data_IF_276716679113
#
_entry.id   IF_276716679113
#
_cell.length_a   1.000
_cell.length_b   1.000
_cell.length_c   1.000
_cell.angle_alpha   90.00
_cell.angle_beta   90.00
_cell.angle_gamma   90.00
#
_symmetry.space_group_name_H-M   'P 1'
#
loop_
_entity.id
_entity.type
_entity.pdbx_description
1 polymer ?
#
# COMPACT_ATOMS: atom_id res chain seq x y z
N UNK A 1 -26.25 22.65 -74.65
CA UNK A 1 -25.11 21.96 -73.93
C UNK A 1 -25.14 22.83 -72.66
N UNK A 2 -26.30 22.28 -72.22
CA UNK A 2 -26.62 22.86 -70.44
C UNK A 2 -27.43 21.69 -69.98
N UNK A 3 -26.76 20.14 -69.50
CA UNK A 3 -27.45 19.28 -69.03
C UNK A 3 -26.28 18.22 -68.00
N UNK A 4 -25.38 18.67 -68.08
CA UNK A 4 -23.88 18.37 -67.40
C UNK A 4 -24.20 18.55 -65.84
N UNK A 5 -24.46 20.24 -65.16
CA UNK A 5 -24.01 20.63 -64.39
C UNK A 5 -24.88 20.28 -63.05
N UNK A 6 -26.14 19.70 -63.08
CA UNK A 6 -26.98 19.62 -62.03
C UNK A 6 -26.66 18.21 -61.20
N UNK A 7 -25.97 17.24 -62.05
CA UNK A 7 -25.49 15.78 -61.76
C UNK A 7 -24.58 15.93 -60.42
N UNK A 8 -23.46 16.98 -60.54
CA UNK A 8 -22.25 17.11 -59.77
C UNK A 8 -22.42 17.71 -58.42
N UNK A 9 -23.75 18.43 -58.59
CA UNK A 9 -23.92 19.06 -57.51
C UNK A 9 -24.40 18.51 -56.29
N UNK A 10 -25.50 17.32 -56.80
CA UNK A 10 -26.48 16.40 -55.70
C UNK A 10 -25.15 15.56 -55.23
N UNK A 11 -23.81 15.59 -56.22
CA UNK A 11 -23.18 14.13 -56.08
C UNK A 11 -22.09 14.47 -54.75
N UNK A 12 -21.78 16.17 -54.56
CA UNK A 12 -21.22 16.60 -53.72
C UNK A 12 -22.05 16.84 -52.26
N UNK A 13 -23.48 17.23 -52.16
CA UNK A 13 -24.41 16.78 -51.23
C UNK A 13 -24.40 16.07 -50.59
N UNK A 14 -24.48 14.87 -51.42
CA UNK A 14 -24.85 13.44 -50.92
C UNK A 14 -23.34 13.28 -50.01
N UNK A 15 -21.97 13.33 -50.81
CA UNK A 15 -20.82 13.10 -49.66
C UNK A 15 -20.68 13.83 -48.23
N UNK A 16 -21.19 14.94 -48.65
CA UNK A 16 -20.93 15.84 -47.18
C UNK A 16 -21.61 15.79 -46.40
N UNK A 17 -22.98 14.75 -46.07
CA UNK A 17 -24.04 14.21 -45.69
C UNK A 17 -23.12 12.70 -45.00
N UNK A 18 -22.47 11.73 -45.60
CA UNK A 18 -22.05 10.96 -45.17
C UNK A 18 -21.06 11.30 -44.07
N UNK A 19 -20.23 12.00 -44.58
CA UNK A 19 -18.77 12.55 -43.86
C UNK A 19 -19.41 13.47 -42.23
N UNK A 20 -20.88 13.72 -41.76
CA UNK A 20 -21.24 14.28 -41.09
C UNK A 20 -21.49 12.94 -39.98
N UNK A 21 -22.27 12.24 -40.66
CA UNK A 21 -22.92 10.84 -39.73
C UNK A 21 -21.31 10.43 -39.46
N UNK A 22 -20.57 10.23 -40.16
CA UNK A 22 -18.85 9.55 -39.45
C UNK A 22 -18.53 10.06 -38.32
N UNK A 23 -18.45 11.29 -38.40
CA UNK A 23 -18.07 12.18 -37.32
C UNK A 23 -19.16 11.64 -35.58
N UNK A 24 -20.85 12.18 -35.91
CA UNK A 24 -20.95 11.74 -35.04
C UNK A 24 -21.28 10.62 -34.40
N UNK A 25 -20.76 9.26 -34.98
CA UNK A 25 -21.20 7.84 -34.74
C UNK A 25 -19.61 8.03 -34.13
N UNK A 26 -18.54 8.40 -34.36
CA UNK A 26 -17.25 7.97 -33.61
C UNK A 26 -17.04 8.83 -32.33
N UNK A 27 -18.06 10.08 -32.33
CA UNK A 27 -18.17 10.89 -30.99
C UNK A 27 -19.27 10.24 -30.15
N UNK A 28 -19.98 9.20 -30.86
CA UNK A 28 -20.58 9.00 -29.44
C UNK A 28 -20.46 7.47 -28.75
N UNK A 29 -19.10 6.29 -29.91
CA UNK A 29 -18.62 5.55 -29.39
C UNK A 29 -17.78 5.79 -28.17
N UNK A 30 -17.03 7.31 -28.47
CA UNK A 30 -15.77 7.73 -27.85
C UNK A 30 -16.68 7.94 -26.47
N UNK A 31 -18.04 8.80 -26.33
CA UNK A 31 -18.63 9.16 -25.37
C UNK A 31 -18.79 7.71 -24.27
N UNK A 32 -19.73 6.89 -24.95
CA UNK A 32 -19.96 5.41 -24.41
C UNK A 32 -18.52 4.89 -23.82
N UNK A 33 -17.33 4.65 -24.33
CA UNK A 33 -15.57 4.04 -23.76
C UNK A 33 -15.65 5.11 -22.74
N UNK A 34 -15.35 6.35 -23.27
CA UNK A 34 -14.94 6.73 -21.58
C UNK A 34 -15.84 7.06 -20.58
N UNK A 35 -17.57 7.21 -20.55
CA UNK A 35 -18.28 6.62 -19.65
C UNK A 35 -18.07 5.42 -18.74
N UNK A 36 -17.61 4.17 -19.56
CA UNK A 36 -17.38 2.56 -19.09
C UNK A 36 -16.48 3.09 -18.38
N UNK A 37 -15.08 3.41 -19.00
CA UNK A 37 -13.81 3.97 -18.58
C UNK A 37 -13.83 4.85 -16.94
N UNK A 38 -14.93 5.27 -17.04
CA UNK A 38 -14.80 6.35 -15.56
C UNK A 38 -15.77 5.79 -14.73
N UNK A 39 -16.96 4.56 -15.12
CA UNK A 39 -17.45 3.70 -14.17
C UNK A 39 -16.63 2.59 -13.92
N UNK A 40 -15.61 2.09 -14.69
CA UNK A 40 -14.78 0.99 -13.80
C UNK A 40 -13.27 2.02 -12.58
N UNK A 41 -13.09 2.84 -13.45
CA UNK A 41 -12.14 3.76 -11.53
C UNK A 41 -13.24 4.16 -11.49
N UNK A 42 -14.03 4.33 -10.78
CA UNK A 42 -15.17 4.49 -9.80
C UNK A 42 -15.29 3.53 -8.81
N UNK A 43 -15.85 2.24 -9.18
CA UNK A 43 -15.83 0.67 -9.08
C UNK A 43 -14.48 0.25 -8.53
N UNK A 44 -13.38 0.81 -9.15
CA UNK A 44 -11.97 0.41 -8.24
C UNK A 44 -11.59 1.25 -7.32
N UNK A 45 -11.91 2.52 -7.19
CA UNK A 45 -11.85 3.27 -5.78
C UNK A 45 -13.00 2.83 -4.72
N UNK A 46 -13.97 2.92 -5.45
CA UNK A 46 -15.18 2.15 -4.09
C UNK A 46 -13.92 0.68 -3.58
N UNK A 47 -13.95 0.18 -4.45
CA UNK A 47 -13.63 -1.59 -3.93
C UNK A 47 -12.44 -1.23 -3.16
N UNK A 48 -11.61 -0.32 -3.32
CA UNK A 48 -9.90 0.29 -2.39
C UNK A 48 -10.17 0.87 -1.09
N UNK A 49 -11.33 1.36 -0.82
CA UNK A 49 -11.51 2.60 -0.36
C UNK A 49 -11.98 1.65 1.30
N UNK A 50 -12.84 0.44 0.29
CA UNK A 50 -13.61 -0.53 1.49
C UNK A 50 -12.61 -1.29 2.18
N UNK A 51 -12.04 -1.85 1.31
CA UNK A 51 -10.68 -2.66 1.70
C UNK A 51 -9.82 -1.95 2.71
N UNK A 52 -9.24 -0.75 2.95
CA UNK A 52 -8.86 0.01 3.49
C UNK A 52 -9.74 0.59 4.73
N UNK A 53 -11.08 0.57 4.93
CA UNK A 53 -11.84 0.78 5.96
C UNK A 53 -11.76 -0.77 6.71
N UNK A 54 -12.11 -1.87 6.12
CA UNK A 54 -12.30 -3.01 6.40
C UNK A 54 -10.81 -3.96 7.77
N UNK A 55 -9.67 -3.43 6.80
CA UNK A 55 -8.22 -3.57 7.31
C UNK A 55 -7.78 -2.46 8.43
N UNK A 56 -8.60 -1.26 8.20
CA UNK A 56 -8.30 -0.39 9.41
C UNK A 56 -9.00 -1.12 10.25
N UNK A 57 -10.56 -1.55 10.27
CA UNK A 57 -11.57 -2.22 11.54
C UNK A 57 -10.62 -3.08 12.01
N UNK A 58 -10.16 -4.09 11.64
CA UNK A 58 -9.63 -5.15 11.66
C UNK A 58 -8.10 -4.66 13.15
N UNK A 59 -7.17 -3.83 12.23
CA UNK A 59 -6.47 -3.60 13.25
C UNK A 59 -6.98 -2.52 14.39
N UNK A 60 -7.69 -2.15 14.55
CA UNK A 60 -8.38 -1.01 15.69
C UNK A 60 -9.43 -1.76 16.71
N UNK A 61 -9.54 -3.21 15.85
CA UNK A 61 -10.17 -4.91 17.09
C UNK A 61 -9.26 -5.16 17.36
N UNK A 62 -7.68 -5.51 16.87
CA UNK A 62 -6.43 -6.21 17.70
C UNK A 62 -6.08 -5.03 18.79
N UNK A 63 -5.65 -3.82 18.51
CA UNK A 63 -5.72 -2.97 19.87
C UNK A 63 -6.12 -2.64 20.51
N UNK A 64 -7.81 -2.69 20.36
CA UNK A 64 -8.39 -3.04 21.43
C UNK A 64 -8.26 -4.05 22.80
N UNK A 65 -8.13 -5.28 21.77
CA UNK A 65 -8.02 -6.66 22.27
C UNK A 65 -6.39 -6.86 23.88
N UNK A 66 -5.88 -6.04 22.76
CA UNK A 66 -4.41 -5.71 23.37
C UNK A 66 -4.44 -4.89 25.06
N UNK A 67 -5.16 -3.88 24.65
CA UNK A 67 -5.87 -2.79 26.08
C UNK A 67 -4.89 -1.98 26.31
N UNK A 68 -3.85 -1.62 25.08
CA UNK A 68 -2.21 -0.62 25.56
C UNK A 68 -2.71 0.24 24.31
N UNK A 69 -2.26 1.41 24.30
CA UNK A 69 -2.38 2.82 23.30
C UNK A 69 -1.33 2.52 22.67
N UNK A 70 -1.20 2.02 21.02
CA UNK A 70 -0.63 2.52 19.92
C UNK A 70 -0.82 3.77 19.77
N UNK A 71 0.74 4.12 19.11
CA UNK A 71 1.08 5.67 18.71
C UNK A 71 1.06 5.53 17.26
N UNK A 72 0.09 5.94 16.39
CA UNK A 72 -0.18 6.00 15.03
C UNK A 72 0.67 6.80 14.46
N UNK A 73 0.89 6.49 13.17
CA UNK A 73 1.97 7.45 12.65
C UNK A 73 0.77 7.91 11.18
N UNK A 74 1.24 8.73 10.60
CA UNK A 74 0.60 9.56 9.02
C UNK A 74 0.29 8.75 8.14
N UNK A 75 1.40 7.68 8.17
CA UNK A 75 1.29 6.31 7.25
C UNK A 75 0.37 5.21 7.81
N UNK A 76 -0.06 5.28 8.75
CA UNK A 76 -0.68 4.45 8.88
C UNK A 76 -0.12 3.14 10.03
N UNK A 77 1.31 3.17 10.40
CA UNK A 77 1.90 2.27 11.20
C UNK A 77 1.36 2.52 12.58
N UNK A 78 1.28 1.40 13.54
CA UNK A 78 0.79 1.63 15.27
C UNK A 78 1.97 1.23 15.57
N UNK A 79 3.09 1.80 16.56
CA UNK A 79 3.94 1.20 17.40
C UNK A 79 3.39 1.78 19.27
N UNK A 80 3.69 0.32 19.87
CA UNK A 80 3.60 0.56 21.16
C UNK A 80 5.46 0.38 21.82
N UNK A 81 5.74 1.01 22.09
CA UNK A 81 7.33 0.60 23.06
C UNK A 81 6.81 0.28 24.38
N UNK A 82 7.19 -0.85 24.74
CA UNK A 82 6.65 -1.34 25.41
C UNK A 82 7.63 -1.50 27.33
N UNK A 83 8.76 -1.90 26.00
CA UNK A 83 10.40 -1.73 27.41
C UNK A 83 11.27 -0.82 26.86
N UNK A 84 12.29 -0.15 27.32
CA UNK A 84 12.64 1.68 27.03
C UNK A 84 14.00 1.01 28.24
N UNK A 85 15.17 1.24 27.53
CA UNK A 85 16.28 1.69 28.06
C UNK A 85 16.47 2.78 28.37
N UNK A 86 15.94 3.64 29.31
CA UNK A 86 15.99 5.41 29.50
C UNK A 86 17.34 5.57 29.66
N UNK A 87 18.51 4.67 29.96
CA UNK A 87 19.98 4.80 29.94
C UNK A 87 20.28 5.40 28.08
N UNK A 88 19.72 4.57 27.31
CA UNK A 88 20.38 4.99 26.08
C UNK A 88 19.55 6.21 25.10
N UNK A 89 20.02 6.62 24.58
CA UNK A 89 19.62 7.70 24.29
C UNK A 89 19.44 8.20 22.43
N UNK A 90 20.51 7.30 21.99
CA UNK A 90 20.34 7.04 20.30
C UNK A 90 19.22 6.25 20.22
N UNK A 91 18.90 7.20 19.19
CA UNK A 91 17.86 6.30 18.18
C UNK A 91 18.64 6.16 16.21
N UNK A 92 17.54 5.09 16.07
CA UNK A 92 18.07 4.42 15.12
C UNK A 92 17.51 5.83 13.83
N UNK A 93 18.62 6.11 12.80
CA UNK A 93 18.14 7.17 11.72
C UNK A 93 18.81 6.68 10.41
N UNK A 94 18.51 6.87 9.34
CA UNK A 94 18.73 6.56 7.68
C UNK A 94 20.13 6.60 7.66
N UNK A 95 20.44 5.10 7.30
CA UNK A 95 22.17 5.00 7.12
C UNK A 95 22.07 4.09 8.18
N UNK A 96 21.60 4.18 9.72
CA UNK A 96 22.23 3.08 10.85
C UNK A 96 22.25 1.49 10.20
N UNK A 97 23.23 0.72 10.27
CA UNK A 97 22.54 -0.50 10.69
C UNK A 97 22.16 -1.00 11.99
N UNK A 98 21.02 -1.66 11.75
CA UNK A 98 19.89 -2.02 13.07
C UNK A 98 20.34 -3.24 12.93
N UNK A 99 20.74 -3.81 14.31
CA UNK A 99 20.86 -5.24 14.86
C UNK A 99 19.44 -5.17 15.60
N UNK A 100 18.81 -6.40 14.65
CA UNK A 100 17.45 -6.55 15.67
C UNK A 100 17.20 -7.68 15.65
N UNK A 101 16.71 -8.46 16.85
CA UNK A 101 15.62 -9.38 17.63
C UNK A 101 14.59 -9.68 16.83
N UNK A 102 13.90 -10.07 16.18
CA UNK A 102 11.97 -10.15 15.95
C UNK A 102 11.27 -11.51 16.21
N UNK A 103 9.76 -11.54 16.14
CA UNK A 103 8.89 -12.31 15.97
C UNK A 103 7.82 -11.37 15.02
N UNK A 104 7.73 -12.31 13.88
CA UNK A 104 6.31 -11.30 12.81
C UNK A 104 5.40 -12.66 12.97
N UNK A 105 4.31 -11.78 13.31
CA UNK A 105 2.94 -12.96 13.09
C UNK A 105 1.94 -12.08 11.99
N UNK A 106 1.00 -12.55 11.93
CA UNK A 106 -0.64 -11.91 11.51
C UNK A 106 -1.39 -11.34 12.67
N UNK A 107 -2.23 -10.80 12.28
CA UNK A 107 -3.28 -10.82 13.01
C UNK A 107 -4.29 -11.33 13.99
N UNK A 108 -4.07 -12.77 13.31
CA UNK A 108 -5.06 -13.75 14.26
C UNK A 108 -3.88 -13.86 14.96
N UNK A 109 -2.40 -14.13 14.93
CA UNK A 109 -1.86 -14.53 16.10
C UNK A 109 -0.54 -15.67 15.55
N UNK A 110 -0.55 -15.93 14.09
CA UNK A 110 -0.31 -16.86 13.55
C UNK A 110 1.41 -16.77 13.41
N UNK A 111 2.07 -17.03 13.80
CA UNK A 111 3.55 -17.09 13.67
C UNK A 111 4.31 -17.38 12.53
N UNK A 112 4.85 -16.14 11.50
CA UNK A 112 5.48 -16.64 10.49
C UNK A 112 6.58 -16.74 10.30
N UNK A 113 7.67 -15.44 11.04
CA UNK A 113 8.93 -15.68 11.06
C UNK A 113 9.26 -15.24 11.83
N UNK A 114 10.35 -15.75 12.70
CA UNK A 114 11.24 -15.01 13.92
C UNK A 114 12.92 -15.11 13.79
N UNK A 115 13.19 -14.65 14.34
CA UNK A 115 15.22 -14.89 14.62
C UNK A 115 15.09 -16.00 15.86
N UNK A 116 16.38 -16.84 15.43
CA UNK A 116 16.21 -17.92 16.24
C UNK A 116 16.96 -17.57 18.00
N UNK A 117 16.81 -17.98 18.64
CA UNK A 117 17.46 -17.40 20.32
C UNK A 117 19.08 -17.24 20.19
N UNK A 118 19.34 -16.56 20.36
CA UNK A 118 20.68 -15.67 20.15
C UNK A 118 20.90 -15.36 19.07
N UNK A 119 20.38 -15.33 17.69
CA UNK A 119 20.73 -14.79 16.22
C UNK A 119 19.92 -13.36 16.37
N UNK A 120 20.49 -12.89 15.43
CA UNK A 120 20.10 -11.32 15.21
C UNK A 120 20.04 -11.38 13.49
N UNK A 121 18.91 -10.44 12.78
CA UNK A 121 19.13 -9.61 11.55
C UNK A 121 19.44 -8.39 11.75
N UNK A 122 20.83 -8.58 10.49
CA UNK A 122 20.99 -6.87 10.63
C UNK A 122 20.12 -6.17 9.13
N UNK A 123 20.23 -5.11 9.21
CA UNK A 123 19.49 -4.57 7.48
C UNK A 123 20.05 -2.69 7.94
N UNK A 124 19.94 -2.35 6.69
CA UNK A 124 20.90 -0.99 6.65
C UNK A 124 19.49 0.08 6.63
N UNK A 125 19.64 0.83 7.51
CA UNK A 125 18.03 1.59 7.76
C UNK A 125 17.60 2.37 6.48
N UNK A 126 16.71 2.38 5.69
CA UNK A 126 16.34 3.27 4.23
C UNK A 126 16.85 2.62 3.28
N UNK A 127 17.28 1.65 3.26
CA UNK A 127 18.42 1.44 2.26
C UNK A 127 18.13 -0.51 1.45
N UNK A 128 18.28 -1.06 2.49
CA UNK A 128 17.70 -2.51 2.59
C UNK A 128 16.33 -3.13 1.78
N UNK A 129 16.18 -4.00 1.29
CA UNK A 129 14.66 -4.04 0.60
C UNK A 129 14.37 -5.03 2.23
N UNK A 130 13.55 -4.54 3.38
CA UNK A 130 12.51 -5.06 3.94
C UNK A 130 11.27 -3.83 4.02
N UNK A 131 10.81 -4.40 5.16
CA UNK A 131 9.25 -3.79 4.93
C UNK A 131 9.53 -2.04 4.86
N UNK A 132 8.50 -1.57 4.51
CA UNK A 132 9.04 0.39 4.73
C UNK A 132 8.41 0.66 6.55
N UNK A 133 7.46 -0.16 6.67
CA UNK A 133 6.79 -0.10 8.11
C UNK A 133 7.78 -0.47 9.20
N UNK A 134 8.82 -1.44 8.93
CA UNK A 134 9.94 -1.67 9.77
C UNK A 134 10.99 -0.91 9.42
N UNK A 135 11.77 -0.04 8.34
CA UNK A 135 12.32 0.98 8.78
C UNK A 135 11.71 2.04 9.20
N UNK A 136 10.68 2.48 8.73
CA UNK A 136 10.09 3.63 10.19
C UNK A 136 9.91 3.67 11.18
N UNK A 137 9.40 2.21 11.57
CA UNK A 137 9.27 1.98 13.54
C UNK A 137 10.76 1.74 14.14
N UNK A 138 11.84 1.35 13.30
CA UNK A 138 13.03 1.25 13.92
C UNK A 138 13.26 2.72 14.27
N UNK A 139 13.15 3.50 13.38
CA UNK A 139 14.06 5.37 13.66
C UNK A 139 13.03 5.79 15.01
N UNK A 140 11.74 5.06 15.52
CA UNK A 140 11.52 5.45 16.37
C UNK A 140 12.17 5.18 17.89
N UNK A 141 13.08 3.82 17.64
CA UNK A 141 13.23 3.04 18.85
C UNK A 141 14.54 3.74 19.52
N UNK A 142 15.27 3.39 20.31
CA UNK A 142 16.65 3.36 20.82
C UNK A 142 17.12 1.84 21.43
N UNK A 143 18.51 2.22 21.09
CA UNK A 143 19.17 0.74 21.72
C UNK A 143 18.31 0.31 22.86
N UNK A 144 18.37 -1.03 22.73
CA UNK A 144 17.92 -1.42 24.20
C UNK A 144 16.10 -1.51 24.11
N UNK A 145 15.14 -0.62 23.30
CA UNK A 145 13.75 -0.67 23.28
C UNK A 145 13.21 -1.99 22.34
N UNK A 146 12.31 -2.58 23.33
CA UNK A 146 11.34 -3.33 22.43
C UNK A 146 10.08 -2.58 22.05
N UNK A 147 9.38 -3.20 21.07
CA UNK A 147 7.83 -2.94 20.24
C UNK A 147 7.22 -3.44 20.03
N UNK A 148 5.79 -3.19 19.74
CA UNK A 148 4.85 -3.87 18.65
C UNK A 148 5.00 -2.71 17.73
N UNK A 149 5.10 -3.10 16.66
CA UNK A 149 4.62 -2.39 14.99
C UNK A 149 3.90 -3.73 14.52
N UNK A 150 2.69 -2.48 14.00
CA UNK A 150 1.31 -3.50 13.23
C UNK A 150 1.53 -2.67 11.98
N UNK A 151 2.17 -2.92 10.89
CA UNK A 151 1.76 -2.74 9.45
C UNK A 151 0.97 -2.87 9.16
N UNK A 152 0.29 -1.89 8.50
CA UNK A 152 -0.54 -2.27 6.80
C UNK A 152 -0.28 -2.88 6.35
N UNK A 153 -0.77 -3.18 5.29
CA UNK A 153 -0.54 -4.51 3.99
C UNK A 153 0.25 -3.35 2.77
N UNK A 154 0.06 -2.00 3.13
CA UNK A 154 0.93 -1.02 2.22
C UNK A 154 2.36 -0.21 2.63
N UNK A 155 2.42 -0.63 4.07
CA UNK A 155 3.36 -0.78 4.63
C UNK A 155 3.89 -2.42 4.92
N UNK A 156 3.81 -3.33 4.02
CA UNK A 156 4.40 -4.73 4.41
C UNK A 156 4.47 -4.80 3.16
N UNK A 157 4.12 -6.09 2.91
CA UNK A 157 3.99 -6.94 1.77
C UNK A 157 3.15 -6.68 0.97
N UNK A 158 2.16 -5.64 0.81
CA UNK A 158 1.13 -5.25 -0.47
C UNK A 158 0.08 -6.26 -0.23
N UNK A 159 0.01 -5.90 -1.96
CA UNK A 159 -1.39 -6.67 -2.80
C UNK A 159 -1.05 -8.00 -2.65
N UNK A 160 0.17 -8.25 -3.07
CA UNK A 160 0.85 -10.01 -3.43
C UNK A 160 1.34 -10.75 -2.47
N UNK A 161 1.36 -10.25 -1.18
CA UNK A 161 2.06 -10.88 -0.07
C UNK A 161 3.52 -11.48 -0.19
N UNK A 162 4.65 -11.75 0.37
CA UNK A 162 5.51 -12.55 0.05
C UNK A 162 5.86 -13.94 -0.61
N UNK A 163 4.56 -14.47 -1.11
CA UNK A 163 4.77 -15.35 -2.47
C UNK A 163 5.26 -16.77 -1.30
N UNK A 164 5.54 -16.52 -0.35
CA UNK A 164 5.82 -17.57 0.45
C UNK A 164 4.78 -17.91 1.96
N UNK A 165 4.91 -17.69 2.82
CA UNK A 165 3.84 -17.40 4.19
C UNK A 165 2.97 -16.42 4.19
N UNK A 166 3.36 -14.48 3.98
CA UNK A 166 2.60 -14.04 4.12
C UNK A 166 1.52 -13.80 3.13
N UNK A 167 0.09 -14.13 3.34
CA UNK A 167 -0.59 -13.71 2.71
C UNK A 167 -1.02 -12.40 1.70
N UNK A 168 -1.27 -12.56 0.44
CA UNK A 168 -1.59 -11.06 -0.03
C UNK A 168 -3.02 -10.04 0.41
N UNK A 169 -2.68 -8.84 0.54
CA UNK A 169 -2.86 -7.73 1.32
C UNK A 169 -3.04 -8.22 2.79
N UNK A 170 -1.83 -8.82 3.32
CA UNK A 170 -2.20 -8.92 5.21
C UNK A 170 -1.86 -7.61 5.84
N UNK A 171 -2.14 -7.57 6.91
CA UNK A 171 -1.75 -7.03 8.37
C UNK A 171 -0.52 -7.62 8.74
N UNK A 172 1.08 -7.06 9.26
CA UNK A 172 1.81 -8.34 10.05
C UNK A 172 1.92 -7.44 11.24
N UNK A 173 2.16 -8.18 11.93
CA UNK A 173 2.57 -7.62 13.59
C UNK A 173 4.11 -8.10 13.82
N UNK A 174 4.95 -7.00 14.35
CA UNK A 174 6.35 -7.27 14.62
C UNK A 174 6.39 -6.75 15.76
N UNK A 175 6.88 -8.31 16.71
CA UNK A 175 7.52 -8.00 18.23
C UNK A 175 8.64 -7.62 17.99
N UNK A 176 9.66 -6.62 18.39
CA UNK A 176 11.15 -6.18 18.03
C UNK A 176 11.63 -5.97 18.93
N UNK A 177 13.02 -6.12 19.29
CA UNK A 177 13.95 -5.92 19.91
C UNK A 177 15.06 -5.06 18.98
N UNK A 178 15.47 -3.78 19.55
CA UNK A 178 16.48 -2.87 18.73
C UNK A 178 17.96 -3.46 20.08
N UNK A 179 18.55 -4.54 19.44
CA UNK A 179 19.96 -4.80 20.32
C UNK A 179 20.93 -3.84 19.75
N UNK A 180 21.03 -3.31 18.94
CA UNK A 180 22.49 -2.73 18.73
C UNK A 180 22.25 -1.70 17.27
N UNK A 181 22.95 -0.33 16.98
CA UNK A 181 23.07 0.43 16.06
C UNK A 181 24.64 0.66 15.64
N UNK A 182 25.09 -0.11 14.61
CA UNK A 182 26.44 0.09 13.90
C UNK A 182 26.20 1.79 12.87
#
# INVERSE_FOLDING_TARGET
MLKNSMHSGVIFLLAIVFLACQDQKNQADNEVLFSSKNEFKQSMIASHQNYLQKEKAKIDAYIDSLGVLFQKSGTGLRTYIYDTDSLKVRRAKRGDIAVVQYQLSLLDGEEIYATEEGEFQEFLVDFDDVERGLHEGIKQLKVGDKAIFILPAHMAHGITGDQIQIPPQATIVYDVHLIAIR
#
